data_IF_614389531734
#
_entry.id   IF_614389531734
#
_cell.length_a   1.000
_cell.length_b   1.000
_cell.length_c   1.000
_cell.angle_alpha   90.00
_cell.angle_beta   90.00
_cell.angle_gamma   90.00
#
_symmetry.space_group_name_H-M   'P 1'
#
loop_
_entity.id
_entity.type
_entity.pdbx_description
1 polymer ?
#
# COMPACT_ATOMS: atom_id res chain seq x y z
N UNK A 1 31.31 1.04 -23.17
CA UNK A 1 31.46 0.86 -21.46
C UNK A 1 30.65 -0.53 -21.06
N UNK A 2 31.20 -1.52 -19.75
CA UNK A 2 30.18 -2.36 -19.76
C UNK A 2 30.03 -2.50 -18.32
N UNK A 3 28.35 -2.15 -17.98
CA UNK A 3 27.99 -2.96 -16.69
C UNK A 3 28.85 -3.68 -15.93
N UNK A 4 29.17 -3.53 -14.80
CA UNK A 4 30.01 -4.05 -13.94
C UNK A 4 28.80 -4.89 -13.12
N UNK A 5 29.16 -6.25 -13.05
CA UNK A 5 29.21 -7.12 -12.19
C UNK A 5 29.82 -6.93 -10.73
N UNK A 6 29.11 -7.11 -9.32
CA UNK A 6 29.79 -6.72 -8.59
C UNK A 6 28.92 -7.38 -7.17
N UNK A 7 28.82 -8.53 -7.06
CA UNK A 7 29.04 -9.32 -5.76
C UNK A 7 28.80 -11.13 -6.18
N UNK A 8 29.59 -11.52 -5.68
CA UNK A 8 30.29 -13.06 -5.09
C UNK A 8 30.87 -12.80 -3.79
N UNK A 9 30.79 -13.52 -2.99
CA UNK A 9 30.80 -14.94 -2.75
C UNK A 9 30.68 -14.95 -1.12
N UNK A 10 29.82 -15.56 -0.28
CA UNK A 10 29.82 -16.93 0.21
C UNK A 10 28.38 -17.45 1.09
N UNK A 11 27.62 -17.89 0.13
CA UNK A 11 26.61 -18.94 1.10
C UNK A 11 26.69 -20.30 0.79
N UNK A 12 26.38 -21.18 2.15
CA UNK A 12 26.65 -22.71 2.18
C UNK A 12 25.66 -23.12 1.04
N UNK A 13 26.11 -24.15 0.84
CA UNK A 13 24.88 -25.10 -0.17
C UNK A 13 23.47 -25.27 0.33
N UNK A 14 22.63 -24.12 0.09
CA UNK A 14 21.40 -24.32 0.14
C UNK A 14 20.71 -24.84 -0.72
N UNK A 15 20.23 -25.89 -1.11
CA UNK A 15 19.50 -25.91 -2.54
C UNK A 15 18.47 -25.04 -2.60
N UNK A 16 18.84 -23.85 -3.78
CA UNK A 16 17.64 -23.01 -4.40
C UNK A 16 17.40 -23.61 -5.57
N UNK A 17 15.61 -23.22 -4.84
CA UNK A 17 14.38 -24.16 -5.89
C UNK A 17 14.87 -23.80 -7.42
N UNK A 18 14.69 -24.03 -8.42
CA UNK A 18 14.88 -23.82 -9.52
C UNK A 18 13.47 -22.69 -9.90
N UNK A 19 13.89 -21.81 -10.95
CA UNK A 19 13.24 -21.12 -10.87
C UNK A 19 12.02 -21.33 -11.49
N UNK A 20 10.50 -21.14 -11.50
CA UNK A 20 9.61 -21.39 -12.39
C UNK A 20 9.54 -20.87 -13.31
N UNK A 21 9.78 -21.87 -14.70
CA UNK A 21 9.61 -21.38 -16.60
C UNK A 21 8.32 -20.98 -16.57
N UNK A 22 8.15 -19.58 -16.99
CA UNK A 22 7.28 -19.12 -17.92
C UNK A 22 7.73 -18.80 -19.53
N UNK A 23 6.25 -19.83 -20.22
CA UNK A 23 6.50 -19.57 -21.43
C UNK A 23 5.43 -18.24 -21.98
N UNK A 24 5.54 -17.09 -22.48
CA UNK A 24 4.77 -16.18 -23.26
C UNK A 24 5.39 -15.80 -24.72
N UNK A 25 4.52 -16.26 -25.17
CA UNK A 25 5.03 -15.98 -27.09
C UNK A 25 5.05 -14.55 -26.99
N UNK A 26 4.42 -13.73 -26.56
CA UNK A 26 4.34 -11.95 -26.56
C UNK A 26 5.07 -11.75 -25.50
N UNK A 27 5.97 -11.74 -24.74
CA UNK A 27 6.58 -11.18 -23.19
C UNK A 27 6.76 -9.81 -24.05
N UNK A 28 6.01 -9.08 -22.79
CA UNK A 28 6.46 -7.29 -22.88
C UNK A 28 6.46 -7.47 -20.70
N UNK A 29 7.11 -5.70 -20.59
CA UNK A 29 6.76 -5.17 -19.87
C UNK A 29 5.76 -5.34 -18.55
N UNK A 30 4.40 -5.51 -19.00
CA UNK A 30 3.00 -5.89 -18.10
C UNK A 30 3.47 -6.95 -17.81
N UNK A 31 3.17 -8.21 -18.90
CA UNK A 31 2.91 -9.33 -18.60
C UNK A 31 4.40 -9.90 -17.53
N UNK A 32 5.74 -9.42 -17.64
CA UNK A 32 6.76 -9.63 -16.47
C UNK A 32 6.87 -8.60 -15.17
N UNK A 33 5.73 -7.65 -15.49
CA UNK A 33 5.40 -6.72 -14.01
C UNK A 33 5.03 -7.97 -12.87
N UNK A 34 3.39 -8.35 -14.34
CA UNK A 34 1.96 -8.72 -13.21
C UNK A 34 2.27 -10.47 -12.48
N UNK A 35 3.67 -10.62 -13.39
CA UNK A 35 3.64 -12.32 -13.02
C UNK A 35 5.05 -12.25 -11.83
N UNK A 36 6.28 -11.01 -11.94
CA UNK A 36 6.99 -10.92 -10.88
C UNK A 36 6.03 -10.62 -9.46
N UNK A 37 5.08 -9.52 -9.47
CA UNK A 37 4.38 -9.31 -8.54
C UNK A 37 3.94 -10.53 -7.31
N UNK A 38 3.28 -11.64 -8.74
CA UNK A 38 2.41 -12.21 -7.90
C UNK A 38 3.68 -13.83 -7.31
N UNK A 39 4.58 -14.14 -8.25
CA UNK A 39 5.64 -15.21 -7.96
C UNK A 39 7.08 -14.89 -7.11
N UNK A 40 7.27 -13.44 -7.46
CA UNK A 40 8.51 -12.73 -6.71
C UNK A 40 8.15 -12.35 -5.57
N UNK A 41 7.16 -11.18 -5.50
CA UNK A 41 6.87 -10.46 -4.25
C UNK A 41 6.43 -11.03 -3.59
N UNK A 42 4.36 -12.06 -4.10
CA UNK A 42 3.89 -12.41 -3.16
C UNK A 42 4.34 -14.20 -2.43
N UNK A 43 4.72 -14.93 -3.54
CA UNK A 43 4.98 -16.56 -3.39
C UNK A 43 6.95 -16.31 -2.99
N UNK A 44 7.41 -15.28 -3.37
CA UNK A 44 8.97 -15.47 -3.10
C UNK A 44 9.76 -16.56 -3.97
N UNK A 45 9.06 -16.66 -5.39
CA UNK A 45 9.32 -17.57 -6.47
C UNK A 45 9.93 -16.95 -7.20
N UNK A 46 11.83 -17.31 -7.87
CA UNK A 46 12.56 -16.66 -8.50
C UNK A 46 11.46 -17.68 -10.04
N UNK A 47 11.21 -16.43 -11.02
CA UNK A 47 11.19 -16.74 -12.25
C UNK A 47 11.91 -16.64 -13.61
N UNK A 48 11.68 -17.36 -14.61
CA UNK A 48 12.35 -17.12 -15.78
C UNK A 48 11.08 -17.19 -17.21
N UNK A 49 11.43 -16.20 -17.83
CA UNK A 49 10.82 -16.48 -19.13
C UNK A 49 11.23 -17.13 -20.88
N UNK A 50 10.28 -17.93 -21.16
CA UNK A 50 11.01 -18.06 -22.50
C UNK A 50 9.90 -17.87 -23.23
N UNK A 51 10.39 -17.06 -24.91
CA UNK A 51 9.13 -17.17 -25.65
C UNK A 51 9.42 -18.36 -26.97
N UNK A 52 10.11 -19.57 -26.37
CA UNK A 52 10.77 -20.32 -27.51
C UNK A 52 10.00 -21.78 -27.14
N UNK A 53 9.15 -21.98 -28.02
CA UNK A 53 8.02 -23.22 -27.15
C UNK A 53 8.58 -24.34 -26.83
N UNK A 54 10.02 -24.96 -28.00
CA UNK A 54 10.68 -26.00 -27.68
C UNK A 54 11.60 -26.07 -26.04
N UNK A 55 11.85 -24.89 -26.04
CA UNK A 55 12.95 -24.78 -24.55
C UNK A 55 11.41 -25.08 -23.34
N UNK A 56 10.52 -24.39 -23.75
CA UNK A 56 9.57 -24.74 -22.75
C UNK A 56 9.15 -26.20 -22.72
N UNK A 57 8.80 -26.41 -23.44
CA UNK A 57 8.36 -28.26 -23.74
C UNK A 57 9.65 -28.96 -22.99
N UNK A 58 10.62 -28.95 -23.82
CA UNK A 58 11.67 -29.23 -22.77
C UNK A 58 12.57 -29.43 -21.51
N UNK A 59 11.94 -28.46 -21.03
CA UNK A 59 11.97 -28.18 -19.34
C UNK A 59 11.15 -29.78 -18.88
N UNK A 60 11.81 -29.93 -17.69
CA UNK A 60 10.63 -31.18 -17.11
C UNK A 60 10.82 -30.64 -15.83
N UNK A 61 10.74 -29.61 -15.02
CA UNK A 61 10.55 -28.63 -13.77
C UNK A 61 9.21 -28.06 -13.99
N UNK A 62 8.87 -27.12 -12.56
CA UNK A 62 7.76 -26.59 -12.58
C UNK A 62 8.06 -25.35 -13.48
N UNK A 63 6.58 -25.14 -14.29
CA UNK A 63 6.89 -24.57 -15.57
C UNK A 63 4.92 -23.90 -16.01
N UNK A 64 4.87 -23.23 -16.46
CA UNK A 64 3.85 -22.54 -16.86
C UNK A 64 3.16 -22.09 -18.09
N UNK A 65 2.32 -22.25 -18.53
CA UNK A 65 1.92 -21.10 -20.23
C UNK A 65 1.32 -20.29 -19.88
N UNK A 66 1.50 -18.82 -20.73
CA UNK A 66 0.42 -17.77 -20.67
C UNK A 66 0.50 -17.48 -22.14
N UNK A 67 -0.40 -18.19 -22.71
CA UNK A 67 -1.08 -17.95 -24.32
C UNK A 67 -1.76 -17.55 -24.37
N UNK A 68 -2.76 -17.45 -25.77
CA UNK A 68 -3.70 -17.69 -26.36
C UNK A 68 -4.27 -19.33 -26.49
N UNK A 69 -3.79 -20.21 -26.46
CA UNK A 69 -3.92 -21.36 -26.53
C UNK A 69 -3.06 -22.41 -25.61
N UNK A 70 -3.58 -23.20 -24.64
CA UNK A 70 -2.11 -24.37 -24.19
C UNK A 70 -1.32 -25.18 -25.42
N UNK A 71 -0.21 -25.31 -24.63
CA UNK A 71 0.71 -26.00 -25.70
C UNK A 71 0.76 -27.53 -25.22
N UNK A 72 -0.18 -28.38 -24.46
CA UNK A 72 -0.55 -29.78 -23.81
C UNK A 72 -1.28 -29.84 -22.67
N UNK A 73 -0.92 -30.96 -22.11
CA UNK A 73 -1.39 -31.40 -20.68
C UNK A 73 -0.83 -30.12 -18.93
N UNK A 74 -0.05 -29.01 -19.83
CA UNK A 74 0.24 -27.95 -18.62
C UNK A 74 -0.62 -27.27 -17.68
N UNK A 75 -0.09 -26.85 -17.26
CA UNK A 75 -0.90 -25.47 -15.64
C UNK A 75 -0.89 -23.91 -17.19
N UNK A 76 -2.13 -24.03 -17.67
CA UNK A 76 -2.41 -23.26 -18.60
C UNK A 76 -3.02 -21.98 -18.10
N UNK A 77 -2.79 -20.77 -18.37
CA UNK A 77 -3.54 -19.54 -18.17
C UNK A 77 -3.70 -18.59 -19.33
N UNK A 78 -4.77 -18.24 -20.36
CA UNK A 78 -5.61 -17.76 -21.39
C UNK A 78 -5.09 -16.01 -21.32
N UNK A 79 -4.03 -15.96 -22.55
CA UNK A 79 -4.14 -14.40 -21.86
C UNK A 79 -4.75 -13.30 -22.67
N UNK A 80 -5.41 -11.95 -22.06
CA UNK A 80 -6.21 -11.60 -22.30
C UNK A 80 -5.60 -10.61 -23.20
N UNK A 81 -6.22 -10.08 -24.84
CA UNK A 81 -5.33 -8.86 -25.53
C UNK A 81 -5.01 -7.68 -24.76
N UNK A 82 -5.61 -7.10 -23.47
CA UNK A 82 -5.56 -6.14 -23.06
C UNK A 82 -4.08 -5.88 -22.63
N UNK A 83 -3.50 -7.18 -22.15
CA UNK A 83 -1.82 -6.83 -21.24
C UNK A 83 -1.03 -6.47 -22.46
N UNK A 84 -1.50 -6.51 -23.59
CA UNK A 84 -0.61 -6.08 -24.85
C UNK A 84 -0.74 -4.82 -25.76
N UNK A 85 -2.16 -4.37 -25.02
CA UNK A 85 -2.35 -3.10 -25.46
C UNK A 85 -1.61 -1.88 -24.88
N UNK A 86 -0.66 -1.21 -25.70
CA UNK A 86 0.24 0.16 -25.22
C UNK A 86 -0.44 1.34 -24.96
N UNK A 87 -1.61 1.71 -25.49
CA UNK A 87 -2.68 2.93 -25.68
C UNK A 87 -3.43 2.79 -24.26
N UNK A 88 -3.41 4.02 -23.66
CA UNK A 88 -4.18 3.97 -22.38
C UNK A 88 -5.49 4.87 -23.01
N UNK A 89 -6.65 3.94 -22.92
CA UNK A 89 -7.54 4.19 -23.23
C UNK A 89 -9.01 3.83 -22.30
N UNK A 90 -10.14 4.62 -22.01
CA UNK A 90 -10.95 3.73 -21.52
C UNK A 90 -11.54 2.04 -21.70
N UNK A 91 -11.61 1.28 -20.96
CA UNK A 91 -11.86 -0.44 -22.21
C UNK A 91 -13.00 -0.69 -21.18
N UNK A 92 -13.68 -1.40 -21.73
CA UNK A 92 -15.26 -1.33 -22.03
C UNK A 92 -15.26 -2.86 -21.14
N UNK A 93 -15.06 -3.05 -20.18
CA UNK A 93 -14.82 -4.58 -18.86
C UNK A 93 -16.14 -5.21 -18.98
N UNK A 94 -15.97 -6.52 -19.49
CA UNK A 94 -16.62 -7.82 -19.11
C UNK A 94 -15.80 -8.32 -18.15
N UNK A 95 -16.76 -9.18 -17.45
CA UNK A 95 -16.68 -9.82 -15.92
C UNK A 95 -17.02 -11.20 -16.22
N UNK A 96 -15.81 -12.01 -15.45
CA UNK A 96 -16.13 -13.58 -14.97
C UNK A 96 -16.51 -13.53 -13.51
N UNK A 97 -16.54 -14.27 -12.75
CA UNK A 97 -16.75 -14.96 -11.14
C UNK A 97 -15.67 -16.18 -11.23
N UNK A 98 -14.28 -15.28 -10.55
CA UNK A 98 -13.39 -15.98 -10.24
C UNK A 98 -13.55 -16.31 -8.44
N UNK A 99 -13.99 -17.17 -7.70
CA UNK A 99 -13.97 -17.76 -6.34
C UNK A 99 -15.39 -16.90 -5.82
N UNK A 100 -16.00 -16.46 -5.97
CA UNK A 100 -17.53 -15.72 -5.81
C UNK A 100 -16.91 -14.46 -6.26
N UNK A 101 -16.29 -14.43 -6.90
CA UNK A 101 -15.98 -12.34 -6.90
C UNK A 101 -16.14 -11.95 -8.50
N UNK A 102 -16.50 -10.99 -8.93
CA UNK A 102 -16.57 -10.35 -10.56
C UNK A 102 -15.23 -10.35 -10.56
N UNK A 103 -14.33 -10.47 -11.48
CA UNK A 103 -12.95 -9.86 -12.08
C UNK A 103 -13.37 -10.25 -13.52
N UNK A 104 -12.63 -8.68 -14.29
CA UNK A 104 -12.71 -8.08 -15.00
C UNK A 104 -11.60 -9.15 -16.25
N UNK A 105 -11.58 -8.81 -17.51
CA UNK A 105 -10.91 -9.82 -18.74
C UNK A 105 -11.22 -11.58 -18.33
N UNK A 106 -12.75 -11.85 -18.84
CA UNK A 106 -12.96 -13.02 -18.94
C UNK A 106 -12.49 -13.63 -19.96
N UNK A 107 -11.77 -15.26 -19.52
CA UNK A 107 -11.09 -16.04 -20.67
C UNK A 107 -12.25 -17.41 -20.45
N UNK A 108 -11.62 -18.65 -21.46
CA UNK A 108 -12.77 -19.97 -21.45
C UNK A 108 -11.52 -20.95 -21.05
N UNK A 109 -10.55 -20.71 -21.97
CA UNK A 109 -9.98 -21.87 -22.24
C UNK A 109 -8.69 -21.60 -20.59
N UNK A 110 -8.75 -21.35 -19.65
CA UNK A 110 -7.90 -21.17 -18.36
C UNK A 110 -8.15 -21.69 -17.18
N UNK A 111 -6.88 -21.60 -16.10
CA UNK A 111 -7.26 -22.16 -14.69
C UNK A 111 -8.72 -21.20 -14.32
N UNK A 112 -8.13 -20.07 -14.39
CA UNK A 112 -9.77 -19.07 -13.97
C UNK A 112 -10.34 -18.31 -15.48
N UNK A 113 -11.46 -18.46 -15.00
CA UNK A 113 -12.09 -17.88 -15.98
C UNK A 113 -11.83 -16.41 -16.28
N UNK A 114 -11.08 -15.78 -15.51
CA UNK A 114 -10.40 -14.44 -16.46
C UNK A 114 -9.04 -14.28 -16.39
N UNK A 115 -8.44 -13.48 -16.77
CA UNK A 115 -6.84 -13.31 -17.49
C UNK A 115 -6.47 -12.78 -15.45
N UNK A 116 -6.17 -13.04 -14.55
CA UNK A 116 -5.86 -13.15 -14.02
C UNK A 116 -4.53 -11.96 -13.42
N UNK A 117 -3.70 -12.13 -14.69
CA UNK A 117 -2.33 -11.23 -15.08
C UNK A 117 -2.96 -10.14 -15.39
N UNK A 118 -3.83 -9.92 -16.60
CA UNK A 118 -4.49 -8.45 -16.95
C UNK A 118 -4.83 -8.07 -15.61
N UNK A 119 -5.69 -8.81 -15.04
CA UNK A 119 -6.44 -8.01 -14.29
C UNK A 119 -5.67 -7.16 -12.96
N UNK A 120 -4.52 -8.10 -12.26
CA UNK A 120 -3.28 -7.76 -11.36
C UNK A 120 -2.61 -6.73 -12.40
N UNK A 121 -2.22 -6.69 -13.34
CA UNK A 121 -1.64 -5.24 -14.14
C UNK A 121 -2.58 -4.26 -13.96
N UNK A 122 -3.88 -4.55 -13.91
CA UNK A 122 -4.99 -3.28 -14.37
C UNK A 122 -4.88 -2.79 -13.06
N UNK A 123 -5.11 -3.16 -11.79
CA UNK A 123 -5.50 -2.92 -10.46
C UNK A 123 -3.88 -2.51 -10.26
N UNK A 124 -2.89 -2.75 -10.15
CA UNK A 124 -1.54 -2.36 -9.76
C UNK A 124 -0.97 -1.17 -10.32
N UNK A 125 -1.40 -0.98 -11.77
CA UNK A 125 -1.14 0.36 -12.15
C UNK A 125 -1.81 1.42 -12.06
N UNK A 126 -3.33 1.49 -11.15
CA UNK A 126 -4.50 1.76 -11.10
C UNK A 126 -4.54 2.30 -12.57
N UNK A 127 -4.93 1.65 -13.81
CA UNK A 127 -5.21 1.65 -14.80
C UNK A 127 -7.00 2.28 -15.66
N UNK A 128 -7.68 2.39 -13.85
CA UNK A 128 -9.38 2.92 -13.97
C UNK A 128 -8.93 4.62 -13.85
N UNK A 129 -7.58 4.71 -13.36
CA UNK A 129 -7.74 6.09 -12.62
C UNK A 129 -6.93 7.34 -13.77
N UNK A 130 -6.23 6.88 -14.90
CA UNK A 130 -6.15 7.38 -15.70
C UNK A 130 -7.24 7.65 -17.14
N UNK A 131 -8.19 7.24 -16.81
CA UNK A 131 -9.30 7.15 -17.91
C UNK A 131 -10.59 7.22 -17.06
N UNK A 132 -10.27 7.61 -15.96
CA UNK A 132 -11.72 8.12 -14.84
C UNK A 132 -11.51 9.55 -14.81
N UNK A 133 -12.65 10.08 -14.67
CA UNK A 133 -12.03 11.93 -14.78
C UNK A 133 -13.15 12.37 -13.49
N UNK A 134 -13.72 11.15 -12.53
CA UNK A 134 -15.11 11.55 -11.40
C UNK A 134 -13.93 11.43 -10.45
N UNK A 135 -13.74 12.97 -9.67
CA UNK A 135 -12.92 13.14 -8.39
C UNK A 135 -13.47 13.69 -7.44
N UNK A 136 -13.55 13.61 -6.24
CA UNK A 136 -13.85 14.41 -5.07
C UNK A 136 -13.50 15.55 -4.96
N UNK A 137 -14.22 16.24 -3.86
CA UNK A 137 -13.61 17.77 -3.64
C UNK A 137 -12.14 18.20 -3.62
N UNK A 138 -11.63 16.95 -3.35
CA UNK A 138 -9.88 16.88 -2.74
C UNK A 138 -9.48 17.05 -4.06
N UNK A 139 -10.08 16.71 -5.51
CA UNK A 139 -9.40 16.05 -6.63
C UNK A 139 -8.70 14.54 -6.42
N UNK A 140 -9.33 14.00 -5.48
CA UNK A 140 -8.70 12.09 -5.20
C UNK A 140 -10.18 11.61 -6.38
N UNK A 141 -9.43 10.34 -6.56
CA UNK A 141 -10.26 9.74 -6.93
C UNK A 141 -10.90 8.57 -5.88
N UNK A 142 -12.21 8.74 -5.98
CA UNK A 142 -13.08 8.17 -4.88
C UNK A 142 -13.52 6.35 -5.12
N UNK A 143 -13.59 6.06 -3.67
CA UNK A 143 -13.07 4.31 -3.85
C UNK A 143 -14.19 3.91 -3.86
N UNK A 144 -15.73 4.21 -3.80
CA UNK A 144 -16.90 3.87 -4.36
C UNK A 144 -17.53 3.42 -5.69
N UNK A 145 -16.35 4.81 -6.50
CA UNK A 145 -16.85 4.70 -7.87
C UNK A 145 -15.64 3.88 -8.45
N UNK A 146 -14.64 3.23 -7.66
CA UNK A 146 -13.87 2.10 -8.33
C UNK A 146 -14.40 0.79 -8.82
N UNK A 147 -14.08 0.45 -9.53
CA UNK A 147 -14.29 -0.86 -9.80
C UNK A 147 -14.05 -2.14 -9.17
N UNK A 148 -13.67 -2.26 -8.12
CA UNK A 148 -13.36 -3.00 -7.14
C UNK A 148 -14.67 -3.27 -5.85
N UNK A 149 -15.07 -1.79 -5.93
CA UNK A 149 -16.16 -1.52 -4.97
C UNK A 149 -17.40 -1.98 -5.34
N UNK A 150 -17.54 -1.54 -6.78
CA UNK A 150 -18.78 -2.16 -7.80
C UNK A 150 -19.04 -3.42 -7.95
N UNK A 151 -18.09 -4.00 -8.11
CA UNK A 151 -18.09 -5.98 -8.00
C UNK A 151 -17.80 -6.55 -7.03
N UNK A 152 -17.43 -5.70 -5.58
CA UNK A 152 -18.01 -6.37 -4.22
C UNK A 152 -16.52 -7.01 -3.86
N UNK A 153 -15.76 -6.79 -4.39
CA UNK A 153 -14.15 -7.29 -3.87
C UNK A 153 -13.11 -6.66 -3.30
N UNK A 154 -13.61 -5.05 -3.30
CA UNK A 154 -12.81 -4.01 -2.45
C UNK A 154 -11.96 -4.37 -0.90
N UNK A 155 -13.02 -5.36 -0.60
CA UNK A 155 -12.21 -5.32 1.17
C UNK A 155 -11.53 -6.87 0.85
N UNK A 156 -11.12 -7.41 -0.38
CA UNK A 156 -10.13 -8.71 -0.61
C UNK A 156 -9.14 -8.27 -0.93
N UNK A 157 -7.89 -8.79 -0.27
CA UNK A 157 -6.47 -8.65 -1.44
C UNK A 157 -6.48 -9.77 -2.54
N UNK A 158 -7.17 -9.67 -3.61
CA UNK A 158 -7.53 -10.49 -4.50
C UNK A 158 -6.61 -11.23 -5.12
N UNK A 159 -5.71 -9.90 -5.68
CA UNK A 159 -3.77 -10.58 -6.12
C UNK A 159 -3.56 -11.80 -5.32
N UNK A 160 -3.43 -11.35 -4.22
CA UNK A 160 -2.85 -12.10 -3.32
C UNK A 160 -3.46 -13.44 -3.03
N UNK A 161 -5.05 -13.52 -2.75
CA UNK A 161 -5.73 -14.56 -2.44
C UNK A 161 -5.60 -15.58 -4.10
N UNK A 162 -5.55 -14.93 -5.19
CA UNK A 162 -5.17 -15.48 -6.28
C UNK A 162 -3.31 -16.56 -6.54
N UNK A 163 -2.40 -15.55 -5.41
CA UNK A 163 -1.36 -16.09 -5.58
C UNK A 163 -0.83 -17.50 -4.80
N UNK A 164 -2.03 -17.18 -3.77
CA UNK A 164 -1.80 -18.33 -3.18
C UNK A 164 -2.73 -19.75 -3.71
N UNK A 165 -3.98 -19.43 -4.41
CA UNK A 165 -4.31 -20.56 -5.47
C UNK A 165 -4.01 -21.16 -6.24
N UNK A 166 -2.67 -20.42 -7.02
CA UNK A 166 -1.69 -20.80 -8.33
C UNK A 166 -0.29 -21.35 -7.37
N UNK A 167 -0.25 -21.31 -6.05
CA UNK A 167 0.71 -22.35 -5.53
C UNK A 167 0.00 -23.46 -4.95
N UNK A 168 -1.54 -23.53 -4.55
CA UNK A 168 -2.24 -24.56 -4.14
C UNK A 168 -2.14 -26.15 -5.76
N UNK A 169 -2.50 -24.62 -6.94
CA UNK A 169 -2.25 -25.66 -8.47
C UNK A 169 -0.84 -26.43 -8.51
N UNK A 170 0.07 -25.72 -8.38
CA UNK A 170 1.54 -25.98 -8.47
C UNK A 170 1.76 -27.31 -7.66
N UNK A 171 1.65 -26.92 -6.20
CA UNK A 171 1.89 -28.15 -5.69
C UNK A 171 1.32 -29.51 -5.74
N UNK A 172 -0.32 -28.83 -6.67
CA UNK A 172 -0.92 -30.54 -6.99
C UNK A 172 -0.43 -30.60 -8.23
N UNK A 173 0.57 -30.07 -9.42
CA UNK A 173 1.09 -30.89 -10.45
C UNK A 173 2.30 -30.93 -10.07
N UNK A 174 3.43 -30.44 -8.91
CA UNK A 174 4.67 -30.63 -9.03
C UNK A 174 4.86 -30.90 -7.60
N UNK A 175 5.20 -31.85 -7.03
CA UNK A 175 5.32 -32.91 -5.72
C UNK A 175 6.28 -32.00 -5.00
N UNK A 176 7.10 -31.57 -5.96
CA UNK A 176 8.70 -31.19 -4.79
C UNK A 176 8.70 -29.33 -5.13
N UNK A 177 7.52 -28.87 -5.69
CA UNK A 177 7.13 -27.27 -5.62
C UNK A 177 7.20 -26.80 -3.97
N UNK A 178 7.96 -25.23 -3.52
CA UNK A 178 7.75 -25.24 -2.45
C UNK A 178 7.69 -23.57 -2.20
N UNK A 179 6.95 -22.73 -1.47
CA UNK A 179 7.32 -21.52 -1.51
C UNK A 179 7.90 -21.06 -0.09
N UNK A 180 8.39 -19.71 -0.32
CA UNK A 180 8.75 -19.39 1.42
C UNK A 180 7.54 -19.10 2.23
N UNK A 181 7.86 -19.36 3.45
CA UNK A 181 7.43 -19.19 4.37
C UNK A 181 6.69 -17.38 4.75
N UNK A 182 5.60 -17.05 4.16
CA UNK A 182 4.98 -15.26 4.88
C UNK A 182 4.46 -15.93 6.04
N UNK A 183 4.77 -14.43 6.92
CA UNK A 183 3.92 -14.55 8.06
C UNK A 183 3.12 -12.36 8.02
N UNK A 184 1.75 -12.71 8.19
CA UNK A 184 1.18 -11.57 8.59
C UNK A 184 1.78 -10.54 9.21
N UNK A 185 1.81 -9.32 8.67
CA UNK A 185 2.96 -8.38 9.68
C UNK A 185 2.06 -7.45 9.26
N UNK A 186 1.92 -6.76 10.97
CA UNK A 186 1.02 -5.42 11.16
C UNK A 186 1.93 -4.26 11.38
N UNK A 187 1.37 -2.64 10.39
CA UNK A 187 2.13 -1.66 10.58
C UNK A 187 1.26 -0.72 11.00
N UNK A 188 1.20 -0.53 11.97
CA UNK A 188 0.76 0.72 12.26
C UNK A 188 1.79 2.26 12.20
N UNK A 189 0.44 2.94 11.81
CA UNK A 189 1.30 4.48 11.09
C UNK A 189 0.51 5.83 11.86
N UNK A 190 0.90 6.51 11.71
CA UNK A 190 0.55 8.08 12.38
C UNK A 190 1.01 9.57 11.39
N UNK A 191 -0.18 10.34 11.24
CA UNK A 191 0.29 11.40 10.54
C UNK A 191 -0.43 12.53 12.13
N UNK A 192 1.03 13.27 11.35
CA UNK A 192 0.95 14.81 12.48
C UNK A 192 0.75 15.46 11.50
N UNK A 193 -0.66 16.10 11.49
CA UNK A 193 -1.04 17.42 10.97
C UNK A 193 -1.05 18.33 11.71
N UNK A 194 -1.00 18.29 13.20
CA UNK A 194 -0.92 19.38 14.33
C UNK A 194 -0.29 18.14 15.80
N UNK A 195 0.97 18.64 15.66
CA UNK A 195 1.44 17.59 16.82
C UNK A 195 0.43 17.91 18.10
N UNK A 196 0.29 19.35 18.66
CA UNK A 196 -0.48 19.74 19.78
C UNK A 196 -1.88 20.19 19.40
N UNK A 197 -2.80 20.21 20.27
CA UNK A 197 -3.81 20.99 20.25
C UNK A 197 -4.00 21.90 20.58
N UNK A 198 -3.20 23.03 21.72
CA UNK A 198 -2.98 24.14 22.00
C UNK A 198 -1.31 24.25 22.04
N UNK A 199 -0.83 23.44 22.32
CA UNK A 199 0.61 24.41 23.06
C UNK A 199 1.81 24.64 21.56
N UNK A 200 0.86 24.18 20.62
CA UNK A 200 1.95 25.35 19.56
C UNK A 200 0.94 26.49 19.10
N UNK A 201 -0.34 26.66 19.39
CA UNK A 201 -0.70 28.13 19.12
C UNK A 201 -0.13 29.25 19.50
N UNK A 202 -0.63 30.42 19.24
CA UNK A 202 -0.55 31.07 19.54
C UNK A 202 -0.56 31.52 21.62
N UNK A 203 0.16 32.44 22.12
CA UNK A 203 -0.21 32.50 23.87
C UNK A 203 -1.71 32.63 24.20
N UNK A 204 -2.47 33.65 23.68
CA UNK A 204 -3.59 33.51 23.84
C UNK A 204 -4.69 32.65 23.83
N UNK A 205 -4.60 31.85 22.63
CA UNK A 205 -5.42 30.63 21.93
C UNK A 205 -4.86 29.66 23.08
N UNK A 206 -3.68 29.32 23.56
CA UNK A 206 -3.48 28.33 24.61
C UNK A 206 -4.43 28.38 25.72
N UNK A 207 -4.52 29.86 26.21
CA UNK A 207 -4.69 30.40 27.86
C UNK A 207 -6.46 30.04 27.14
N UNK A 208 -6.95 30.24 26.33
CA UNK A 208 -8.48 30.07 25.64
C UNK A 208 -8.59 28.85 25.82
N UNK A 209 -7.88 27.98 25.22
CA UNK A 209 -8.48 26.63 25.42
C UNK A 209 -8.11 25.73 26.39
N UNK A 210 -7.14 26.08 27.31
CA UNK A 210 -6.80 25.10 28.64
C UNK A 210 -8.38 25.95 29.57
N UNK A 211 -8.27 27.28 29.74
CA UNK A 211 -9.91 27.39 30.18
C UNK A 211 -10.94 27.01 29.84
N UNK A 212 -11.31 27.00 28.65
CA UNK A 212 -13.23 26.34 27.71
C UNK A 212 -12.95 24.98 28.06
N UNK A 213 -11.61 24.42 27.97
CA UNK A 213 -12.02 23.06 28.29
C UNK A 213 -11.21 22.30 29.31
N UNK A 214 -11.36 23.06 30.14
CA UNK A 214 -10.34 22.62 31.91
C UNK A 214 -9.41 21.10 31.61
N UNK A 215 -8.30 21.50 30.46
CA UNK A 215 -7.27 20.77 30.46
C UNK A 215 -6.57 21.08 31.48
N UNK A 216 -5.58 19.78 31.95
CA UNK A 216 -4.64 19.95 32.40
C UNK A 216 -3.14 19.19 31.67
N UNK A 217 -3.40 18.44 30.68
CA UNK A 217 -2.15 18.17 29.52
C UNK A 217 -2.39 18.67 28.28
N UNK A 218 -2.04 18.89 27.49
CA UNK A 218 -2.62 18.55 25.70
C UNK A 218 -3.11 17.75 25.80
N UNK A 219 -4.42 17.09 25.18
CA UNK A 219 -4.78 15.75 25.07
C UNK A 219 -4.28 15.22 23.16
N UNK A 220 -3.51 15.54 22.88
CA UNK A 220 -2.63 15.66 21.75
C UNK A 220 -0.86 14.77 21.50
N UNK A 221 -0.81 15.15 22.66
CA UNK A 221 0.60 14.34 23.31
C UNK A 221 0.59 13.02 24.18
N UNK A 222 0.38 12.28 22.90
CA UNK A 222 -0.12 10.64 23.16
C UNK A 222 1.14 9.92 22.70
N UNK A 223 2.64 10.72 22.60
CA UNK A 223 3.40 10.08 21.85
C UNK A 223 4.32 8.85 22.81
N UNK A 224 4.28 9.45 24.13
CA UNK A 224 4.74 8.11 25.32
C UNK A 224 3.69 7.11 25.21
N UNK A 225 2.73 7.16 25.09
CA UNK A 225 1.41 5.94 25.23
C UNK A 225 1.63 5.42 24.16
N UNK A 226 1.97 5.88 22.62
CA UNK A 226 2.09 4.96 21.64
C UNK A 226 2.77 3.98 21.10
N UNK A 227 4.27 4.85 22.66
CA UNK A 227 5.50 4.39 22.58
C UNK A 227 5.23 2.97 23.34
N UNK A 228 4.85 3.44 24.51
CA UNK A 228 4.36 2.20 25.52
C UNK A 228 3.68 0.94 24.85
N UNK A 229 2.40 1.23 23.93
CA UNK A 229 1.95 0.12 23.32
C UNK A 229 2.70 -0.66 21.68
N UNK A 230 3.81 0.51 21.24
CA UNK A 230 4.68 -0.22 20.48
C UNK A 230 5.41 -1.52 20.98
N UNK A 231 5.68 -1.20 22.61
CA UNK A 231 6.72 -1.98 23.77
C UNK A 231 5.38 -3.26 23.43
N UNK A 232 4.46 -2.87 24.13
CA UNK A 232 3.87 -3.98 24.31
C UNK A 232 3.09 -4.98 23.41
N UNK A 233 2.73 -4.55 22.61
CA UNK A 233 1.92 -5.26 21.25
C UNK A 233 3.07 -5.68 19.92
N UNK A 234 4.43 -5.31 20.55
CA UNK A 234 5.87 -5.45 19.15
C UNK A 234 5.01 -5.36 18.24
N UNK A 235 5.06 -3.71 17.96
CA UNK A 235 5.13 -2.82 16.65
C UNK A 235 5.99 -1.79 17.25
N UNK A 236 5.83 -1.43 15.67
CA UNK A 236 6.71 -0.14 15.47
C UNK A 236 5.63 0.77 14.12
N UNK A 237 5.48 2.11 15.47
CA UNK A 237 4.66 2.92 14.47
C UNK A 237 5.31 4.10 13.71
N UNK A 238 5.20 4.23 12.60
CA UNK A 238 6.16 5.14 11.31
C UNK A 238 5.38 6.24 11.53
N UNK A 239 5.79 7.48 11.75
CA UNK A 239 5.09 8.93 11.95
C UNK A 239 5.55 9.94 10.55
N UNK A 240 4.51 10.24 9.77
CA UNK A 240 4.67 11.32 9.05
C UNK A 240 4.21 12.86 9.24
N UNK A 241 4.80 13.78 9.25
CA UNK A 241 5.30 15.09 9.80
C UNK A 241 4.84 15.95 8.67
N UNK A 242 3.74 16.68 9.08
CA UNK A 242 3.18 18.10 8.22
C UNK A 242 4.31 19.07 8.09
N UNK A 243 5.14 19.41 7.14
CA UNK A 243 6.11 20.43 7.33
C UNK A 243 5.54 22.28 6.74
N UNK A 244 4.25 22.23 6.34
CA UNK A 244 4.04 23.45 5.70
C UNK A 244 2.53 23.80 5.99
N UNK A 245 2.12 25.05 6.23
CA UNK A 245 0.96 25.46 6.19
C UNK A 245 0.32 25.91 5.26
N UNK A 246 1.13 26.56 3.80
CA UNK A 246 0.55 27.54 2.89
C UNK A 246 -0.08 27.23 2.41
N UNK A 247 -1.50 26.55 2.63
CA UNK A 247 -2.55 25.99 2.05
C UNK A 247 -3.86 25.77 3.35
N UNK A 248 -5.08 26.00 3.39
CA UNK A 248 -5.75 26.47 4.30
C UNK A 248 -6.47 25.05 4.86
N UNK A 249 -5.94 24.23 4.13
CA UNK A 249 -6.08 22.93 4.65
C UNK A 249 -4.76 21.89 5.06
N UNK A 250 -3.79 22.99 4.92
CA UNK A 250 -2.95 22.96 6.20
C UNK A 250 -2.49 23.40 7.19
N UNK A 251 -2.75 22.06 8.37
CA UNK A 251 -2.28 22.85 9.83
C UNK A 251 -1.42 22.70 10.60
N UNK A 252 0.00 22.80 10.03
CA UNK A 252 1.30 22.46 10.48
C UNK A 252 1.54 23.61 11.56
N UNK A 253 1.94 23.64 12.58
CA UNK A 253 2.79 24.73 13.13
C UNK A 253 3.93 25.26 12.67
N UNK A 254 4.76 26.31 13.11
CA UNK A 254 5.87 26.98 11.83
C UNK A 254 7.17 25.43 11.80
N UNK A 255 7.55 25.60 11.25
CA UNK A 255 9.00 24.98 11.37
C UNK A 255 9.91 25.28 12.46
N UNK A 256 9.69 26.61 12.50
CA UNK A 256 10.47 27.30 13.64
C UNK A 256 10.38 27.24 15.39
N UNK A 257 9.33 26.51 14.97
CA UNK A 257 8.49 26.22 16.86
C UNK A 257 9.25 25.19 17.27
N UNK A 258 9.76 25.32 18.53
CA UNK A 258 10.74 25.21 19.61
C UNK A 258 9.70 23.23 19.56
N UNK A 259 8.78 23.37 20.20
CA UNK A 259 8.19 22.20 20.83
C UNK A 259 7.70 21.19 19.35
N UNK A 260 7.69 21.70 18.28
CA UNK A 260 7.23 21.09 16.92
C UNK A 260 8.71 20.13 16.68
N UNK A 261 10.16 21.13 16.69
CA UNK A 261 11.26 20.90 16.72
C UNK A 261 11.88 19.40 17.61
N UNK A 262 11.47 19.84 19.18
CA UNK A 262 11.86 18.77 20.14
C UNK A 262 10.58 17.24 19.39
N UNK A 263 9.39 17.62 19.24
CA UNK A 263 8.88 16.12 18.80
C UNK A 263 9.08 15.14 17.78
N UNK A 264 9.54 16.16 16.72
CA UNK A 264 10.29 15.57 15.40
C UNK A 264 11.60 14.93 15.56
N UNK A 265 12.37 15.57 16.49
CA UNK A 265 13.77 14.99 17.26
C UNK A 265 13.43 13.49 18.19
N UNK A 266 12.83 14.06 18.88
CA UNK A 266 12.56 12.67 19.77
C UNK A 266 11.76 11.19 19.16
N UNK A 267 10.88 11.21 18.33
CA UNK A 267 10.42 9.80 17.75
C UNK A 267 10.92 9.76 16.79
N UNK A 268 12.26 11.05 15.81
CA UNK A 268 13.11 10.14 15.08
C UNK A 268 14.38 9.58 15.86
N UNK A 269 14.27 9.79 17.14
CA UNK A 269 15.22 8.52 17.66
C UNK A 269 15.34 7.44 17.19
N UNK A 270 13.62 7.11 17.63
CA UNK A 270 13.41 5.77 17.67
C UNK A 270 12.49 4.97 17.45
N UNK A 271 11.45 5.99 15.61
CA UNK A 271 10.78 5.60 15.23
C UNK A 271 11.09 6.00 13.82
N UNK A 272 10.68 5.22 12.73
CA UNK A 272 11.18 5.38 11.13
C UNK A 272 10.03 7.11 11.62
N UNK A 273 10.46 8.03 10.73
CA UNK A 273 9.85 9.36 10.32
C UNK A 273 9.69 9.61 8.57
N UNK A 274 8.76 10.04 8.50
CA UNK A 274 8.13 10.20 6.72
C UNK A 274 7.50 11.63 6.71
N UNK A 275 7.48 12.03 5.52
CA UNK A 275 7.02 12.99 4.81
C UNK A 275 5.59 13.35 4.74
N UNK A 276 5.01 14.20 5.08
CA UNK A 276 3.73 13.85 5.06
C UNK A 276 3.43 15.58 3.88
N UNK A 277 3.59 15.44 2.61
CA UNK A 277 3.61 16.56 1.34
C UNK A 277 2.23 17.09 1.66
N UNK A 278 2.42 18.50 1.68
CA UNK A 278 1.41 19.49 2.51
C UNK A 278 0.34 19.19 0.75
N UNK A 279 -0.72 20.12 1.25
CA UNK A 279 -2.05 20.19 0.36
C UNK A 279 -1.06 20.66 -0.91
N UNK A 280 -0.42 22.02 -0.20
CA UNK A 280 0.47 22.85 -1.46
C UNK A 280 0.98 22.29 -2.39
N UNK A 281 1.49 21.32 -1.87
CA UNK A 281 2.72 20.73 -2.97
C UNK A 281 2.20 20.13 -3.73
N UNK A 282 0.37 19.46 -4.07
CA UNK A 282 0.17 19.06 -5.22
C UNK A 282 -0.47 20.56 -6.20
N UNK A 283 0.10 21.72 -5.82
CA UNK A 283 0.16 23.01 -6.81
C UNK A 283 1.17 23.26 -6.79
N UNK A 284 2.14 23.15 -6.42
CA UNK A 284 3.87 23.27 -6.23
C UNK A 284 4.48 22.14 -6.40
N UNK A 285 5.08 21.38 -6.89
CA UNK A 285 6.02 20.20 -6.66
C UNK A 285 7.21 20.51 -6.33
N UNK A 286 7.60 21.95 -6.33
CA UNK A 286 9.13 22.47 -5.76
C UNK A 286 9.01 22.50 -4.06
N UNK A 287 7.60 22.49 -3.27
CA UNK A 287 7.49 22.37 -2.03
C UNK A 287 8.10 21.54 -1.30
N UNK A 288 7.38 20.20 -2.29
CA UNK A 288 7.76 19.03 -1.68
C UNK A 288 9.50 18.59 -1.09
N UNK A 289 10.31 19.14 -2.28
CA UNK A 289 12.30 19.14 -1.52
C UNK A 289 12.44 20.13 -0.68
N UNK A 290 11.39 21.28 -0.46
CA UNK A 290 11.72 21.87 0.59
C UNK A 290 10.71 22.12 1.83
N UNK A 291 9.92 20.91 1.88
CA UNK A 291 9.38 20.48 3.24
C UNK A 291 10.40 19.42 2.73
N UNK A 292 10.55 18.40 2.66
CA UNK A 292 11.88 17.51 3.22
C UNK A 292 12.79 17.81 3.60
N UNK A 293 13.39 18.60 3.10
CA UNK A 293 14.54 19.36 3.43
C UNK A 293 14.92 20.07 5.18
N UNK A 294 13.43 21.02 5.08
CA UNK A 294 13.26 21.03 6.73
C UNK A 294 13.17 19.84 7.72
N UNK A 295 12.15 18.80 7.18
CA UNK A 295 12.28 17.68 7.99
C UNK A 295 13.47 16.69 8.21
N UNK A 296 14.29 16.62 7.14
CA UNK A 296 15.39 16.47 7.11
C UNK A 296 16.69 16.79 8.24
N UNK A 297 16.38 18.29 8.36
CA UNK A 297 17.37 19.03 9.01
C UNK A 297 17.05 19.31 10.65
N UNK A 298 15.52 18.72 10.68
CA UNK A 298 15.16 18.47 12.44
C UNK A 298 15.66 17.01 12.63
N UNK A 299 15.38 16.41 11.80
CA UNK A 299 14.87 14.89 12.68
C UNK A 299 16.56 14.20 12.17
N UNK A 300 17.36 14.96 11.69
CA UNK A 300 19.09 14.81 11.54
C UNK A 300 19.53 13.43 11.10
N UNK A 301 18.33 12.54 9.85
CA UNK A 301 18.63 11.39 8.90
C UNK A 301 17.51 11.56 7.82
N UNK A 302 18.05 10.51 7.24
CA UNK A 302 17.56 10.93 5.39
C UNK A 302 15.93 10.59 5.86
N UNK A 303 15.45 11.54 4.97
CA UNK A 303 13.87 11.28 4.78
C UNK A 303 13.58 10.74 2.82
N UNK A 304 13.05 9.11 3.36
CA UNK A 304 12.89 8.73 2.25
C UNK A 304 11.06 8.31 1.63
N UNK A 305 10.80 8.08 2.90
CA UNK A 305 9.40 7.96 2.86
C UNK A 305 8.46 8.73 2.82
N UNK A 306 7.09 8.88 2.40
CA UNK A 306 6.24 9.78 2.29
C UNK A 306 4.69 9.25 2.54
N UNK A 307 3.66 10.17 2.76
CA UNK A 307 2.28 9.91 2.38
C UNK A 307 1.48 11.26 2.35
N UNK A 308 0.55 11.19 1.24
CA UNK A 308 0.35 12.69 0.91
C UNK A 308 -0.87 13.28 2.18
N UNK A 309 -0.80 14.00 2.19
CA UNK A 309 -2.01 15.03 3.19
C UNK A 309 -3.32 15.70 1.91
N UNK A 310 -4.23 14.06 2.34
CA UNK A 310 -5.25 13.86 2.29
C UNK A 310 -5.93 12.77 1.64
N UNK A 311 -4.58 11.81 1.50
CA UNK A 311 -4.21 10.70 0.33
C UNK A 311 -4.19 11.26 -1.29
N UNK A 312 -3.98 12.58 -1.38
CA UNK A 312 -4.18 13.28 -2.59
C UNK A 312 -3.00 13.00 -3.43
N UNK A 313 -3.56 11.55 -4.77
CA UNK A 313 -3.18 10.89 -5.76
C UNK A 313 -3.39 11.29 -7.04
N UNK A 314 -2.62 12.14 -7.66
CA UNK A 314 -2.94 12.22 -9.06
C UNK A 314 -1.81 11.41 -9.54
N UNK A 315 -2.57 10.32 -10.84
CA UNK A 315 -1.46 9.75 -11.61
C UNK A 315 -1.39 10.57 -13.07
N UNK A 316 -0.12 10.79 -13.32
CA UNK A 316 1.67 10.33 -13.00
C UNK A 316 1.89 11.40 -12.02
N UNK A 317 1.31 12.08 -11.67
CA UNK A 317 2.31 13.75 -11.67
C UNK A 317 2.52 13.35 -9.89
N UNK A 318 2.04 12.85 -9.56
CA UNK A 318 2.09 12.98 -7.91
C UNK A 318 3.38 11.89 -7.17
N UNK A 319 3.35 10.68 -8.06
CA UNK A 319 4.99 9.82 -7.89
C UNK A 319 6.02 10.51 -8.43
N UNK A 320 5.62 10.63 -9.90
CA UNK A 320 6.79 11.25 -10.58
C UNK A 320 7.28 12.29 -9.45
N UNK A 321 6.94 13.62 -8.92
CA UNK A 321 7.35 14.57 -7.84
C UNK A 321 7.88 14.14 -6.69
N UNK A 322 7.80 12.43 -6.71
CA UNK A 322 8.06 12.27 -5.14
C UNK A 322 9.37 11.09 -5.01
N UNK A 323 9.35 10.77 -6.77
CA UNK A 323 10.72 10.37 -7.20
C UNK A 323 11.34 11.08 -7.29
N UNK A 324 11.47 12.34 -7.84
CA UNK A 324 11.87 13.99 -8.03
C UNK A 324 12.75 14.86 -6.75
N UNK A 325 11.77 14.20 -5.91
CA UNK A 325 12.39 14.53 -4.79
C UNK A 325 13.24 13.63 -4.02
N UNK A 326 13.16 12.37 -4.65
CA UNK A 326 14.07 10.98 -3.78
C UNK A 326 13.51 10.81 -2.72
N UNK A 327 12.28 10.66 -2.81
CA UNK A 327 11.24 9.95 -1.92
C UNK A 327 11.29 7.88 -2.73
N UNK A 328 11.24 7.42 -1.64
CA UNK A 328 11.81 5.47 -2.09
C UNK A 328 10.83 5.09 -1.68
N UNK A 329 9.71 5.50 -0.80
CA UNK A 329 8.55 4.64 -0.48
C UNK A 329 7.40 5.72 -0.29
N UNK A 330 6.10 5.14 -0.96
CA UNK A 330 4.93 5.76 -0.68
C UNK A 330 3.52 5.34 0.21
N UNK A 331 3.25 5.50 1.16
CA UNK A 331 1.53 5.06 1.90
C UNK A 331 0.80 6.13 1.09
N UNK A 332 0.71 5.90 0.10
CA UNK A 332 -0.75 7.03 -0.03
C UNK A 332 -1.87 6.08 -0.51
N UNK A 333 -1.60 4.71 -1.18
CA UNK A 333 -2.27 4.30 -1.86
C UNK A 333 -3.09 3.51 -1.02
N UNK A 334 -4.44 4.30 -0.71
CA UNK A 334 -6.11 3.74 -0.64
C UNK A 334 -7.05 4.70 -0.77
N UNK A 335 -8.10 4.52 -0.47
CA UNK A 335 -9.12 5.46 -0.62
C UNK A 335 -9.54 6.45 0.75
N UNK A 336 -9.92 7.34 0.77
CA UNK A 336 -10.38 8.29 1.69
C UNK A 336 -12.19 7.93 2.50
N UNK A 337 -12.52 7.97 1.29
CA UNK A 337 -14.29 7.39 1.32
C UNK A 337 -14.97 5.87 1.69
N UNK A 338 -13.57 5.16 1.55
CA UNK A 338 -14.19 3.35 2.06
C UNK A 338 -12.23 2.86 1.98
N UNK A 339 -12.84 1.91 3.16
CA UNK A 339 -11.32 1.20 3.27
C UNK A 339 -11.25 -0.02 2.33
N UNK A 340 -10.16 -0.89 2.09
CA UNK A 340 -9.80 -2.02 1.74
C UNK A 340 -8.48 -1.74 0.89
N UNK A 341 -8.53 -2.67 -0.30
CA UNK A 341 -7.98 -2.88 -1.25
C UNK A 341 -7.21 -2.14 -2.61
N UNK A 342 -7.35 -0.38 -2.57
CA UNK A 342 -7.33 0.39 -3.48
C UNK A 342 -6.67 -0.33 -4.60
N UNK A 343 -5.24 -1.24 -4.54
CA UNK A 343 -4.40 -1.77 -5.81
C UNK A 343 -4.68 -3.04 -5.47
N UNK A 344 -6.04 -3.48 -4.91
CA UNK A 344 -6.35 -5.11 -5.12
C UNK A 344 -5.09 -6.04 -4.53
N UNK A 345 -4.20 -5.19 -3.99
CA UNK A 345 -3.35 -6.19 -2.76
C UNK A 345 -3.15 -5.37 -1.42
N UNK A 346 -2.76 -7.03 -0.59
CA UNK A 346 -1.60 -6.08 0.65
C UNK A 346 -0.52 -5.95 0.69
N UNK A 347 -0.16 -6.21 0.05
CA UNK A 347 1.57 -6.81 -0.64
C UNK A 347 1.99 -5.58 -1.33
N UNK A 348 3.39 -4.68 -0.95
CA UNK A 348 4.02 -4.13 -1.78
C UNK A 348 4.47 -3.88 -2.89
N UNK A 349 4.10 -2.76 -3.56
CA UNK A 349 4.59 -3.15 -5.17
C UNK A 349 5.74 -1.77 -5.44
N UNK A 350 6.72 -1.87 -6.11
CA UNK A 350 6.98 -0.94 -7.31
C UNK A 350 6.35 0.07 -8.32
N UNK A 351 6.08 1.18 -7.93
CA UNK A 351 4.83 1.63 -9.33
C UNK A 351 5.77 1.57 -10.24
N UNK A 352 4.35 1.05 -11.45
CA UNK A 352 4.34 1.10 -13.40
C UNK A 352 3.88 2.45 -13.68
N UNK A 353 5.15 2.88 -13.96
CA UNK A 353 4.67 4.75 -14.83
C UNK A 353 3.89 4.10 -16.35
N UNK A 354 2.75 3.82 -15.95
CA UNK A 354 2.27 3.52 -17.26
C UNK A 354 1.92 4.27 -18.31
N UNK A 355 2.12 5.72 -18.14
CA UNK A 355 2.98 6.11 -19.61
C UNK A 355 4.22 6.32 -20.54
N UNK A 356 4.97 5.76 -19.51
CA UNK A 356 6.39 5.38 -19.79
C UNK A 356 6.89 3.87 -19.64
N UNK A 357 5.26 2.92 -19.45
CA UNK A 357 5.42 1.71 -19.78
C UNK A 357 6.91 1.04 -18.87
N UNK A 358 7.18 1.48 -17.81
CA UNK A 358 8.52 0.73 -17.15
C UNK A 358 8.01 0.99 -15.54
N UNK A 359 8.40 -0.40 -14.54
CA UNK A 359 8.81 -0.45 -13.63
C UNK A 359 9.71 0.84 -12.59
N UNK A 360 9.27 1.60 -11.91
CA UNK A 360 9.85 2.62 -11.17
C UNK A 360 10.68 2.25 -9.75
N UNK A 361 11.87 3.37 -9.77
CA UNK A 361 12.08 2.77 -8.07
C UNK A 361 11.19 2.76 -6.77
N UNK A 362 10.18 3.69 -7.27
CA UNK A 362 9.18 3.89 -6.08
C UNK A 362 8.38 3.10 -5.18
N UNK A 363 8.82 2.22 -4.46
CA UNK A 363 7.98 1.04 -3.71
C UNK A 363 6.57 1.43 -2.62
N UNK A 364 5.60 1.01 -3.66
CA UNK A 364 4.11 1.66 -2.93
C UNK A 364 3.61 0.71 -1.68
N UNK A 365 3.28 1.03 -0.42
CA UNK A 365 2.80 0.30 0.37
C UNK A 365 1.45 0.41 0.47
N UNK A 366 0.58 -0.46 0.28
CA UNK A 366 -0.72 0.06 0.46
C UNK A 366 -1.71 -0.46 1.29
N UNK A 367 -2.52 0.96 1.87
CA UNK A 367 -2.53 1.49 2.97
C UNK A 367 -4.39 0.55 3.34
N UNK A 368 -5.24 -0.32 4.23
CA UNK A 368 -6.30 -0.95 4.46
C UNK A 368 -7.72 -0.10 4.81
N UNK A 369 -6.98 0.82 6.03
CA UNK A 369 -7.74 1.57 6.31
C UNK A 369 -7.06 2.62 7.18
N UNK A 370 -7.69 3.83 7.29
CA UNK A 370 -7.86 5.01 8.17
C UNK A 370 -9.07 5.25 9.14
N UNK A 371 -8.08 5.89 10.25
CA UNK A 371 -9.47 6.41 11.02
C UNK A 371 -10.82 7.09 10.88
N UNK A 372 -10.20 8.57 10.27
CA UNK A 372 -11.52 9.22 9.27
C UNK A 372 -12.50 8.40 8.63
N UNK A 373 -11.52 7.68 7.73
CA UNK A 373 -12.54 6.80 6.87
C UNK A 373 -13.53 6.25 7.90
N UNK A 374 -13.19 5.48 8.49
CA UNK A 374 -14.72 4.97 9.67
C UNK A 374 -15.36 6.04 10.48
N UNK A 375 -14.79 6.90 11.16
CA UNK A 375 -15.47 7.85 11.67
C UNK A 375 -16.68 8.33 10.84
N UNK A 376 -15.55 9.60 10.06
CA UNK A 376 -16.41 10.92 9.48
C UNK A 376 -16.93 10.35 7.74
N UNK A 377 -16.59 9.52 7.51
CA UNK A 377 -17.03 9.03 6.39
C UNK A 377 -17.84 7.69 6.10
N UNK A 378 -17.82 7.20 6.43
CA UNK A 378 -18.92 6.05 6.98
C UNK A 378 -19.51 6.42 8.26
N UNK A 379 -19.25 7.49 9.03
CA UNK A 379 -20.18 7.27 10.29
C UNK A 379 -20.29 6.13 11.17
N UNK A 380 -19.76 5.44 11.32
CA UNK A 380 -19.51 4.13 12.10
C UNK A 380 -19.51 4.43 14.05
N UNK A 381 -20.58 3.60 14.61
CA UNK A 381 -19.74 3.35 15.70
C UNK A 381 -18.46 3.21 16.18
N UNK A 382 -17.46 3.10 17.50
CA UNK A 382 -16.56 2.34 17.98
C UNK A 382 -16.98 0.57 18.16
N UNK A 383 -18.00 0.40 18.23
CA UNK A 383 -18.12 -1.60 17.95
C UNK A 383 -18.73 -1.48 16.50
N UNK A 384 -18.71 -1.05 15.50
CA UNK A 384 -19.26 -0.88 14.28
C UNK A 384 -17.53 -1.34 13.29
N UNK A 385 -17.06 0.17 14.15
CA UNK A 385 -15.73 0.32 13.49
C UNK A 385 -14.48 -0.98 13.73
N UNK A 386 -14.73 -1.67 15.08
CA UNK A 386 -13.90 -2.62 15.27
C UNK A 386 -14.45 -4.32 14.94
N UNK A 387 -15.79 -4.12 14.35
CA UNK A 387 -15.76 -5.21 13.29
C UNK A 387 -15.90 -5.18 12.46
N UNK A 388 -15.58 -4.26 11.74
CA UNK A 388 -14.93 -4.13 10.08
C UNK A 388 -13.43 -3.89 10.09
N UNK A 389 -12.44 -3.60 11.32
CA UNK A 389 -11.22 -3.86 11.24
C UNK A 389 -11.13 -5.14 11.30
N UNK A 390 -11.99 -6.44 12.43
CA UNK A 390 -11.77 -7.48 12.23
C UNK A 390 -11.42 -7.98 11.11
N UNK A 391 -12.62 -8.21 10.27
CA UNK A 391 -13.07 -8.71 8.87
C UNK A 391 -11.71 -8.16 7.93
N UNK A 392 -11.40 -7.17 7.98
CA UNK A 392 -10.10 -6.56 7.08
C UNK A 392 -8.81 -7.44 7.47
N UNK A 393 -8.49 -7.27 8.73
CA UNK A 393 -7.43 -7.91 9.53
C UNK A 393 -7.38 -9.90 9.04
N UNK A 394 -8.53 -10.40 9.15
CA UNK A 394 -8.97 -11.74 8.65
C UNK A 394 -8.53 -12.15 7.50
N UNK A 395 -9.06 -11.13 6.44
CA UNK A 395 -8.52 -11.19 4.97
C UNK A 395 -7.03 -11.13 4.73
N UNK A 396 -6.43 -10.34 5.62
CA UNK A 396 -5.25 -10.03 5.05
C UNK A 396 -4.32 -11.19 5.86
N UNK A 397 -4.64 -12.04 6.93
CA UNK A 397 -4.04 -12.96 7.80
C UNK A 397 -4.32 -14.11 6.36
N UNK A 398 -5.20 -14.59 6.26
CA UNK A 398 -5.38 -15.63 5.05
C UNK A 398 -4.44 -16.07 4.39
N UNK A 399 -3.76 -14.50 4.02
CA UNK A 399 -2.72 -14.53 2.95
C UNK A 399 -1.46 -14.66 3.13
N UNK A 400 -1.08 -13.95 4.68
CA UNK A 400 -0.03 -13.96 5.57
C UNK A 400 0.53 -12.31 4.89
N UNK A 401 -0.14 -11.24 4.25
CA UNK A 401 0.12 -10.17 3.96
C UNK A 401 0.28 -8.93 5.20
N UNK A 402 0.56 -7.83 4.31
CA UNK A 402 0.67 -7.24 5.34
C UNK A 402 -0.90 -6.04 5.67
N UNK A 403 -0.65 -5.94 6.78
CA UNK A 403 -2.10 -4.83 7.39
C UNK A 403 -1.18 -3.71 7.42
N UNK A 404 -1.56 -2.23 6.90
CA UNK A 404 -0.70 -1.29 7.63
C UNK A 404 -2.17 -0.53 7.91
N UNK A 405 -2.58 0.41 8.77
CA UNK A 405 -3.27 1.28 9.31
C UNK A 405 -2.93 2.96 9.11
N UNK A 406 -3.45 3.40 8.84
CA UNK A 406 -3.56 5.43 8.95
C UNK A 406 -4.34 5.94 10.42
N UNK A 407 -3.76 6.59 11.29
CA UNK A 407 -4.17 6.97 11.95
C UNK A 407 -3.65 8.44 12.32
N UNK A 408 -4.12 9.68 13.05
CA UNK A 408 -3.69 11.00 13.61
C UNK A 408 -3.81 10.64 14.82
N UNK A 409 -2.38 11.77 15.58
CA UNK A 409 -2.42 11.99 17.09
C UNK A 409 -3.78 12.11 17.52
N UNK A 410 -4.30 13.08 17.09
CA UNK A 410 -5.44 13.62 17.17
C UNK A 410 -6.78 12.26 17.66
N UNK A 411 -6.82 11.22 16.80
CA UNK A 411 -7.72 10.29 16.77
C UNK A 411 -7.57 8.88 17.94
N UNK A 412 -6.50 8.88 18.24
CA UNK A 412 -5.98 8.23 19.46
C UNK A 412 -6.13 8.93 20.75
N UNK A 413 -6.20 10.34 21.06
CA UNK A 413 -6.32 11.14 22.29
C UNK A 413 -7.32 11.08 23.05
N UNK A 414 -8.66 10.00 22.33
CA UNK A 414 -9.90 10.19 22.87
C UNK A 414 -10.27 11.41 23.45
N UNK A 415 -9.86 12.67 22.92
CA UNK A 415 -10.61 14.09 23.24
C UNK A 415 -11.49 14.40 21.90
N UNK A 416 -12.50 15.33 22.41
CA UNK A 416 -12.56 16.12 21.50
C UNK A 416 -14.03 15.39 20.39
N UNK A 417 -14.38 15.43 19.24
CA UNK A 417 -14.90 14.76 18.64
C UNK A 417 -14.48 12.85 18.64
N UNK A 418 -13.45 12.84 19.02
CA UNK A 418 -13.07 11.65 19.07
C UNK A 418 -12.95 10.97 20.53
N UNK A 419 -13.89 11.68 21.46
CA UNK A 419 -14.04 10.77 22.51
C UNK A 419 -14.52 9.68 22.26
N UNK A 420 -13.93 8.24 22.96
CA UNK A 420 -14.89 7.13 22.72
C UNK A 420 -14.25 6.22 22.21
N UNK A 421 -13.33 6.50 21.17
CA UNK A 421 -12.26 6.09 19.94
C UNK A 421 -11.55 5.63 20.02
N UNK A 422 -10.44 5.79 21.19
CA UNK A 422 -9.24 5.29 21.66
C UNK A 422 -9.49 3.61 21.57
N UNK A 423 -10.57 2.91 22.31
CA UNK A 423 -10.87 1.90 21.69
C UNK A 423 -10.54 1.01 20.84
N UNK A 424 -11.32 1.54 19.69
CA UNK A 424 -11.00 1.30 18.21
C UNK A 424 -9.56 0.79 17.50
N UNK A 425 -8.82 1.69 18.34
CA UNK A 425 -7.07 1.62 18.12
C UNK A 425 -6.29 0.63 19.10
N UNK A 426 -6.73 0.48 19.70
CA UNK A 426 -6.90 -0.66 20.95
C UNK A 426 -7.14 -2.05 20.53
N UNK A 427 -7.79 -1.73 20.63
CA UNK A 427 -8.23 -3.20 19.63
C UNK A 427 -7.71 -3.86 18.32
N UNK A 428 -7.64 -2.51 17.58
CA UNK A 428 -7.01 -3.08 16.17
C UNK A 428 -5.12 -3.79 17.06
N UNK A 429 -4.53 -2.95 17.72
CA UNK A 429 -3.40 -3.72 18.55
C UNK A 429 -3.55 -4.70 18.47
N UNK A 430 -5.04 -4.89 19.84
CA UNK A 430 -4.47 -6.30 20.14
C UNK A 430 -4.89 -7.37 19.10
N UNK A 431 -5.96 -6.98 18.15
CA UNK A 431 -6.04 -8.10 17.06
C UNK A 431 -5.13 -8.45 16.11
N UNK A 432 -4.21 -7.32 15.46
CA UNK A 432 -3.05 -7.73 14.87
C UNK A 432 -2.00 -7.97 15.24
N UNK A 433 -1.70 -7.57 16.72
CA UNK A 433 -0.33 -8.26 17.57
C UNK A 433 0.02 -9.83 17.69
N UNK A 434 1.09 -10.37 17.13
CA UNK A 434 1.57 -11.70 16.94
C UNK A 434 2.39 -12.01 18.40
N UNK A 435 2.52 -10.88 19.39
CA UNK A 435 2.94 -11.28 20.57
C UNK A 435 1.68 -11.82 21.76
N UNK A 436 0.48 -11.65 21.11
CA UNK A 436 -0.96 -11.97 22.10
C UNK A 436 -1.17 -13.50 21.39
N UNK A 437 -0.75 -14.29 20.54
CA UNK A 437 -1.31 -15.15 19.55
C UNK A 437 0.09 -16.48 19.29
N UNK A 438 0.65 -16.54 20.88
CA UNK A 438 1.89 -17.51 21.19
C UNK A 438 1.26 -18.40 22.41
#
# INVERSE_FOLDING_TARGET
MPFGLGRLTLLLHFYFPMALLVYSPHLNTRIAYAFQHIFENILSIDIAFTQIQETFESFEDTKISYSNEPLGDEIHFESHPFILQNTIQKVDLAFADVNGKQIPFPVKDSFFDADIFSATFYLLSRYEEYTNKQKDDHNRFEGKSSLAYKNGFLYHPVIDEWAFEIAKLLRSRFSDFRIAQRRFYFQPTIDIDRPYYYLTDSFFKQKAKKIRYRLDSDPFDVYQQVSDWDLQFGTKTIYFFLMSNQHENDQAPSIDHQLFKDIIKELSENHPVGLHPSYFSNENPTAIRTEKNALFKIAERKISISRQHYLMLSFPKTYRNLIAAGIKEDYSMAFADVPGFRAGTCTSFFWYDLEKEFITDLLVHPITVMDQTLKKYLGLSPEEAIHLLNELIINVEKVNGDFISLWHNESISDFGTWKGWKVVYLKLLENSSQNLKS
#
